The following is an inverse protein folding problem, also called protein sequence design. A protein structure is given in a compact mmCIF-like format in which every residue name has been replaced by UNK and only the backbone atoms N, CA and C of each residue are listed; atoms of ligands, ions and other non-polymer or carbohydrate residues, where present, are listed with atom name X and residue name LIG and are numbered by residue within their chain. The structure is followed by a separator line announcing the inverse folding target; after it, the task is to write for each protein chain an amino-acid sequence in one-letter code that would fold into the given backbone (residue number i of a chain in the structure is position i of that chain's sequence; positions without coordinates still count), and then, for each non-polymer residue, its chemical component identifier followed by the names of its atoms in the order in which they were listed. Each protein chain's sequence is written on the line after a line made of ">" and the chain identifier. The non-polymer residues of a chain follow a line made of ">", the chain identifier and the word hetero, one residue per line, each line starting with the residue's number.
data_IF_325786707858
#
_entry.id   IF_325786707858
#
_cell.length_a   1.000
_cell.length_b   1.000
_cell.length_c   1.000
_cell.angle_alpha   90.00
_cell.angle_beta   90.00
_cell.angle_gamma   90.00
#
_symmetry.space_group_name_H-M   'P 1'
#
loop_
_entity.id
_entity.type
_entity.pdbx_description
1 polymer ?
#
# COMPACT_ATOMS: atom_id res chain seq x y z
N UNK A 1 10.34 -46.21 -8.83
CA UNK A 1 11.57 -44.86 -8.67
C UNK A 1 10.90 -44.06 -8.36
N UNK A 2 10.95 -43.63 -6.93
CA UNK A 2 10.19 -42.18 -6.37
C UNK A 2 10.73 -41.20 -7.03
N UNK A 3 10.71 -40.36 -7.93
CA UNK A 3 11.35 -38.93 -8.07
C UNK A 3 10.83 -38.04 -7.08
N UNK A 4 11.46 -37.56 -6.04
CA UNK A 4 11.38 -37.11 -4.80
C UNK A 4 11.37 -35.42 -5.45
N UNK A 5 10.94 -34.85 -4.60
CA UNK A 5 10.77 -33.10 -5.37
C UNK A 5 11.82 -32.59 -4.96
N UNK A 6 12.51 -32.94 -4.52
CA UNK A 6 14.28 -32.71 -4.35
C UNK A 6 15.18 -33.00 -5.20
N UNK A 7 14.90 -34.35 -5.67
CA UNK A 7 15.51 -34.65 -6.65
C UNK A 7 15.16 -33.76 -8.10
N UNK A 8 13.98 -33.38 -8.17
CA UNK A 8 13.47 -32.27 -9.79
C UNK A 8 14.71 -31.16 -9.38
N UNK A 9 13.62 -30.41 -8.09
CA UNK A 9 13.94 -28.80 -7.85
C UNK A 9 15.43 -28.53 -7.09
N UNK A 10 15.97 -30.20 -6.43
CA UNK A 10 16.90 -29.29 -5.61
C UNK A 10 17.84 -28.15 -6.14
N UNK A 11 18.62 -28.35 -7.39
CA UNK A 11 19.19 -27.01 -8.22
C UNK A 11 18.60 -26.00 -7.68
N UNK A 12 17.28 -25.33 -8.08
CA UNK A 12 16.43 -24.28 -7.72
C UNK A 12 16.64 -24.02 -6.82
N UNK A 13 15.92 -24.88 -5.15
CA UNK A 13 16.39 -24.61 -3.89
C UNK A 13 17.90 -24.12 -3.65
N UNK A 14 18.65 -24.77 -4.45
CA UNK A 14 20.00 -24.36 -3.55
C UNK A 14 20.26 -23.09 -4.12
N UNK A 15 20.39 -22.42 -5.13
CA UNK A 15 20.12 -20.98 -6.08
C UNK A 15 19.47 -20.06 -5.16
N UNK A 16 18.18 -20.28 -4.23
CA UNK A 16 17.29 -19.68 -3.73
C UNK A 16 18.13 -19.61 -2.51
N UNK A 17 18.29 -20.59 -1.96
CA UNK A 17 19.48 -20.61 -0.99
C UNK A 17 20.37 -19.60 -0.23
N UNK A 18 21.13 -19.52 -1.11
CA UNK A 18 22.68 -18.97 -1.88
C UNK A 18 21.92 -17.52 -1.63
N UNK A 19 20.71 -17.33 -2.45
CA UNK A 19 20.35 -15.78 -2.64
C UNK A 19 19.94 -15.01 -1.28
N UNK A 20 19.46 -15.82 -0.35
CA UNK A 20 19.18 -15.42 0.52
C UNK A 20 19.72 -15.88 2.11
N UNK A 21 21.16 -16.57 2.18
CA UNK A 21 22.56 -16.83 2.56
C UNK A 21 23.12 -15.22 3.32
N UNK A 22 22.80 -14.62 4.71
CA UNK A 22 23.49 -13.85 5.23
C UNK A 22 22.49 -12.68 5.23
N UNK A 23 21.09 -12.87 4.79
CA UNK A 23 20.16 -11.95 4.44
C UNK A 23 19.00 -11.93 5.84
N UNK A 24 18.11 -11.01 5.98
CA UNK A 24 16.61 -10.78 6.66
C UNK A 24 15.57 -10.32 6.29
N UNK A 25 14.93 -10.26 6.61
CA UNK A 25 13.78 -9.82 5.98
C UNK A 25 13.20 -8.75 6.83
N UNK A 26 13.14 -7.40 6.23
CA UNK A 26 12.74 -6.26 7.38
C UNK A 26 11.08 -5.37 6.40
N UNK A 27 10.57 -5.26 7.37
CA UNK A 27 8.87 -4.83 6.75
C UNK A 27 8.59 -3.30 7.32
N UNK A 28 8.46 -2.64 6.48
CA UNK A 28 7.61 -1.30 6.42
C UNK A 28 6.11 -1.20 6.49
N UNK A 29 5.05 -0.99 7.58
CA UNK A 29 3.92 -0.76 7.00
C UNK A 29 3.28 0.36 7.51
N UNK A 30 2.76 1.09 6.28
CA UNK A 30 2.29 2.24 6.11
C UNK A 30 0.62 2.49 6.24
N UNK A 31 0.84 3.20 7.47
CA UNK A 31 -1.12 3.78 8.00
C UNK A 31 -0.90 5.06 6.96
N UNK A 32 -1.97 4.91 6.00
CA UNK A 32 -2.55 6.23 5.14
C UNK A 32 -3.63 7.15 6.33
N UNK A 33 -3.54 8.43 6.57
CA UNK A 33 -5.32 8.79 7.14
C UNK A 33 -5.64 9.08 5.89
N UNK A 34 -6.89 8.09 6.01
CA UNK A 34 -8.40 8.94 5.85
C UNK A 34 -8.72 9.75 6.01
N UNK A 35 -8.80 10.71 4.77
CA UNK A 35 -8.90 12.24 5.55
C UNK A 35 -10.55 11.73 5.89
N UNK A 36 -11.08 12.12 6.99
CA UNK A 36 -12.33 11.96 7.72
C UNK A 36 -12.99 12.75 6.72
N UNK A 37 -13.35 12.56 5.55
CA UNK A 37 -14.91 13.14 5.39
C UNK A 37 -15.69 13.91 6.22
N UNK A 38 -15.54 15.41 6.57
CA UNK A 38 -15.86 15.45 7.79
C UNK A 38 -17.18 16.20 7.13
N UNK A 39 -18.22 14.72 7.42
CA UNK A 39 -19.42 15.18 6.55
C UNK A 39 -20.65 15.94 7.23
N UNK A 40 -19.77 17.24 7.09
CA UNK A 40 -21.29 18.65 7.57
C UNK A 40 -22.64 18.10 7.12
N UNK A 41 -23.24 17.34 7.87
CA UNK A 41 -24.60 17.51 7.45
C UNK A 41 -25.05 19.01 7.30
N UNK A 42 -25.41 19.58 6.01
CA UNK A 42 -25.62 20.58 5.74
C UNK A 42 -27.17 20.13 5.27
N UNK A 43 -27.73 20.36 6.05
CA UNK A 43 -29.15 20.84 6.46
C UNK A 43 -30.11 21.37 5.07
N UNK A 44 -31.02 20.54 4.37
CA UNK A 44 -31.92 21.08 3.50
C UNK A 44 -32.76 22.30 3.89
N UNK A 45 -32.42 23.27 3.08
CA UNK A 45 -33.89 24.12 2.94
C UNK A 45 -34.58 23.27 2.34
N UNK A 46 -35.75 23.20 2.71
CA UNK A 46 -36.71 23.07 2.17
C UNK A 46 -37.53 24.05 1.18
N UNK A 47 -37.62 24.84 0.19
CA UNK A 47 -38.22 26.13 -0.61
C UNK A 47 -39.11 25.13 -1.91
N UNK A 48 -40.05 25.56 -1.77
CA UNK A 48 -41.68 25.34 -2.46
C UNK A 48 -41.19 26.26 -3.65
N UNK A 49 -41.76 25.63 -4.89
CA UNK A 49 -42.73 26.94 -5.82
C UNK A 49 -41.65 26.59 -7.52
N UNK A 50 -42.16 25.62 -7.89
CA UNK A 50 -42.09 26.01 -9.54
C UNK A 50 -41.33 26.85 -10.76
N UNK A 51 -41.77 26.40 -12.15
CA UNK A 51 -40.91 25.57 -13.23
C UNK A 51 -40.16 26.11 -13.92
N UNK A 52 -39.25 26.48 -14.19
CA UNK A 52 -38.71 26.52 -15.83
C UNK A 52 -37.07 25.73 -16.14
N UNK A 53 -37.04 24.64 -16.54
CA UNK A 53 -36.20 23.44 -16.80
C UNK A 53 -35.63 24.23 -18.57
N UNK A 54 -33.82 24.09 -18.36
CA UNK A 54 -33.28 24.16 -19.67
C UNK A 54 -33.25 22.77 -19.27
N UNK A 55 -32.31 21.73 -20.29
CA UNK A 55 -32.99 20.77 -20.60
C UNK A 55 -31.57 20.39 -19.36
N UNK A 56 -32.44 19.91 -18.54
CA UNK A 56 -30.99 18.84 -17.29
C UNK A 56 -30.75 17.90 -17.60
N UNK A 57 -29.48 17.81 -17.98
CA UNK A 57 -29.32 16.46 -18.36
C UNK A 57 -29.63 15.29 -17.29
N UNK A 58 -30.16 14.32 -17.72
CA UNK A 58 -30.90 13.30 -16.78
C UNK A 58 -30.47 13.07 -15.66
N UNK A 59 -31.78 11.68 -14.87
CA UNK A 59 -31.19 11.70 -13.49
C UNK A 59 -30.21 10.57 -13.79
N UNK A 60 -29.70 9.61 -15.51
CA UNK A 60 -28.71 8.84 -15.52
C UNK A 60 -27.18 9.23 -15.48
N UNK A 61 -27.34 10.88 -16.12
CA UNK A 61 -25.76 11.55 -16.37
C UNK A 61 -25.24 12.02 -14.89
N UNK A 62 -26.58 12.21 -14.24
CA UNK A 62 -26.11 12.90 -12.84
C UNK A 62 -25.94 11.84 -11.96
N UNK A 63 -26.42 11.08 -12.06
CA UNK A 63 -25.81 9.39 -11.71
C UNK A 63 -24.62 8.68 -12.10
N UNK A 64 -24.35 8.72 -13.52
CA UNK A 64 -22.90 8.98 -13.81
C UNK A 64 -21.71 9.04 -13.93
N UNK A 65 -22.11 10.68 -13.41
CA UNK A 65 -20.71 11.40 -13.02
C UNK A 65 -20.59 11.32 -11.94
N UNK A 66 -21.88 11.21 -10.83
CA UNK A 66 -21.16 10.98 -9.14
C UNK A 66 -20.68 9.78 -9.43
N UNK A 67 -20.96 8.84 -10.35
CA UNK A 67 -20.04 7.25 -10.32
C UNK A 67 -18.94 7.62 -10.63
N UNK A 68 -18.67 8.07 -11.94
CA UNK A 68 -17.00 8.79 -12.25
C UNK A 68 -16.33 9.12 -11.23
N UNK A 69 -17.16 10.65 -10.80
CA UNK A 69 -16.35 11.04 -9.33
C UNK A 69 -15.78 10.13 -8.28
N UNK A 70 -16.65 9.32 -7.50
CA UNK A 70 -16.33 8.27 -6.94
C UNK A 70 -15.60 7.00 -7.16
N UNK A 71 -15.23 6.90 -8.63
CA UNK A 71 -14.20 5.83 -8.84
C UNK A 71 -12.45 6.60 -8.95
N UNK A 72 -13.21 7.93 -9.64
CA UNK A 72 -11.98 8.60 -9.52
C UNK A 72 -11.30 9.47 -8.22
N UNK A 73 -12.33 9.23 -7.11
CA UNK A 73 -11.64 9.66 -5.46
C UNK A 73 -11.42 8.22 -5.32
N UNK A 74 -11.32 7.13 -5.71
CA UNK A 74 -10.99 6.04 -5.32
C UNK A 74 -9.56 5.93 -6.05
N UNK A 75 -9.01 6.46 -7.18
CA UNK A 75 -8.12 6.29 -8.07
C UNK A 75 -7.14 7.38 -7.34
N UNK A 76 -7.36 8.48 -6.90
CA UNK A 76 -6.09 9.67 -6.36
C UNK A 76 -5.83 8.95 -4.83
N UNK A 77 -6.12 8.34 -4.10
CA UNK A 77 -5.28 8.26 -2.77
C UNK A 77 -4.33 7.12 -3.50
N UNK A 78 -4.46 6.00 -4.59
CA UNK A 78 -3.42 5.20 -5.38
C UNK A 78 -1.97 6.08 -5.77
N UNK A 79 -1.85 7.37 -6.36
CA UNK A 79 -1.32 7.73 -7.03
C UNK A 79 -0.32 8.02 -6.00
N UNK A 80 -0.89 9.28 -4.99
CA UNK A 80 -0.54 9.75 -3.45
C UNK A 80 0.25 8.20 -3.07
N UNK A 81 0.01 7.35 -2.68
CA UNK A 81 0.43 6.22 -2.31
C UNK A 81 1.66 5.62 -3.07
N UNK A 82 1.71 5.33 -4.45
CA UNK A 82 2.78 5.22 -5.13
C UNK A 82 4.04 6.16 -5.02
N UNK A 83 3.45 7.58 -4.74
CA UNK A 83 5.08 8.24 -4.72
C UNK A 83 5.47 7.95 -3.13
N UNK A 84 4.32 7.88 -2.06
CA UNK A 84 5.42 7.75 -0.61
C UNK A 84 6.01 6.63 -0.70
N UNK A 85 5.65 5.32 -1.12
CA UNK A 85 5.99 4.11 -1.93
C UNK A 85 7.45 4.16 -2.54
N UNK A 86 7.49 4.97 -3.21
CA UNK A 86 8.89 5.22 -4.36
C UNK A 86 9.95 5.88 -3.45
N UNK A 87 9.41 7.16 -2.83
CA UNK A 87 9.94 8.29 -1.43
C UNK A 87 10.93 7.16 -0.50
N UNK A 88 10.16 6.39 -0.21
CA UNK A 88 10.27 5.21 0.60
C UNK A 88 11.73 4.24 0.22
N UNK A 89 10.85 3.29 -0.81
CA UNK A 89 12.32 2.61 -1.19
C UNK A 89 13.53 3.40 -1.83
N UNK A 90 13.31 4.64 -2.09
CA UNK A 90 14.60 5.31 -2.47
C UNK A 90 15.04 5.32 -1.54
N UNK A 91 15.07 5.91 -0.20
CA UNK A 91 15.22 6.64 1.13
C UNK A 91 16.21 5.09 1.11
N UNK A 92 16.03 4.12 0.62
CA UNK A 92 16.74 2.78 1.72
C UNK A 92 17.83 2.17 0.22
N UNK A 93 17.77 2.77 -0.40
CA UNK A 93 18.10 2.48 -1.67
C UNK A 93 20.47 1.89 -1.79
N UNK A 94 20.64 0.95 -1.63
CA UNK A 94 21.67 0.33 -1.35
C UNK A 94 21.62 -0.63 -0.16
N UNK A 95 20.69 -0.70 0.37
CA UNK A 95 20.25 -1.30 1.82
C UNK A 95 19.76 -2.36 1.63
N UNK A 96 19.03 -2.43 0.59
CA UNK A 96 18.25 -3.91 0.42
C UNK A 96 18.82 -4.70 -1.44
N UNK A 97 18.45 -6.01 -1.30
CA UNK A 97 18.66 -6.46 -2.32
C UNK A 97 17.82 -6.60 -2.96
N UNK A 98 16.18 -7.09 -2.32
CA UNK A 98 14.95 -7.40 -3.26
C UNK A 98 14.24 -6.30 -2.34
N UNK A 99 12.84 -6.05 -3.34
CA UNK A 99 12.21 -5.48 -2.74
C UNK A 99 10.55 -6.12 -3.17
N UNK A 100 9.65 -5.98 -2.29
CA UNK A 100 8.09 -6.27 -2.44
C UNK A 100 7.19 -5.42 -1.96
N UNK A 101 6.17 -5.24 -2.24
CA UNK A 101 5.05 -4.24 -2.23
C UNK A 101 3.95 -5.05 -1.89
N UNK A 102 3.25 -5.62 -1.15
CA UNK A 102 1.50 -5.98 -0.65
C UNK A 102 0.77 -4.43 -0.12
N UNK A 103 -0.35 -4.56 -1.26
CA UNK A 103 -1.63 -3.69 -1.09
C UNK A 103 -2.47 -4.69 -0.63
N UNK A 104 -3.24 -4.70 0.52
CA UNK A 104 -4.69 -5.48 0.17
C UNK A 104 -5.44 -4.99 -0.23
N UNK A 105 -5.81 -5.94 -1.21
CA UNK A 105 -6.67 -5.52 -2.51
C UNK A 105 -8.11 -4.65 -1.33
N UNK A 106 -8.43 -3.39 -2.08
CA UNK A 106 -9.86 -2.77 -1.80
C UNK A 106 -10.99 -3.78 -1.44
N UNK A 107 -10.68 -5.08 -1.23
CA UNK A 107 -11.46 -6.52 -1.17
C UNK A 107 -12.40 -6.25 0.00
N UNK A 108 -13.72 -5.09 0.32
CA UNK A 108 -14.76 -4.87 0.54
C UNK A 108 -15.54 -3.86 0.82
N UNK A 109 -16.32 -3.54 0.66
CA UNK A 109 -17.01 -2.25 1.06
C UNK A 109 -17.29 -1.93 2.51
N UNK A 110 -17.13 -3.62 2.98
CA UNK A 110 -17.78 -3.42 4.61
C UNK A 110 -17.26 -3.26 5.65
N UNK A 111 -15.60 -2.69 5.16
CA UNK A 111 -15.00 -2.09 6.61
C UNK A 111 -14.80 -0.43 6.46
N UNK A 112 -15.42 0.70 7.01
CA UNK A 112 -15.46 1.96 6.69
C UNK A 112 -14.38 2.27 7.96
N UNK A 113 -13.97 1.67 8.57
CA UNK A 113 -12.62 1.94 9.61
C UNK A 113 -11.36 1.75 9.59
N UNK A 114 -11.42 0.71 8.33
CA UNK A 114 -9.90 0.36 7.89
C UNK A 114 -9.09 1.42 7.12
N UNK A 115 -8.41 2.36 7.59
CA UNK A 115 -7.09 2.75 7.20
C UNK A 115 -6.64 2.11 5.69
N UNK A 116 -6.23 2.23 4.76
CA UNK A 116 -5.72 1.73 3.83
C UNK A 116 -3.99 0.95 4.57
N UNK A 117 -3.50 0.17 4.67
CA UNK A 117 -2.42 0.01 5.28
C UNK A 117 -1.70 -0.84 3.97
N UNK A 118 -0.67 -0.04 3.63
CA UNK A 118 0.55 -0.82 2.84
C UNK A 118 1.31 -1.13 3.26
N UNK A 119 1.85 -2.47 2.59
CA UNK A 119 3.15 -3.55 3.52
C UNK A 119 4.36 -3.52 2.47
N UNK A 120 5.44 -2.48 2.92
CA UNK A 120 6.22 -3.25 1.93
C UNK A 120 7.65 -3.92 2.86
N UNK A 121 8.13 -4.81 1.92
CA UNK A 121 9.02 -5.97 2.25
C UNK A 121 10.40 -5.44 1.56
N UNK A 122 11.43 -5.79 2.46
CA UNK A 122 13.28 -5.67 2.06
C UNK A 122 14.11 -6.59 2.55
N UNK A 123 14.34 -7.48 1.72
CA UNK A 123 15.42 -8.70 1.87
C UNK A 123 16.82 -7.95 2.15
N UNK A 124 17.06 -7.53 3.43
CA UNK A 124 17.98 -6.62 3.65
C UNK A 124 19.70 -7.65 4.08
N UNK A 125 20.74 -7.29 3.73
CA UNK A 125 22.07 -8.11 4.39
C UNK A 125 21.91 -7.77 6.05
N UNK A 126 22.17 -8.62 6.60
CA UNK A 126 22.43 -8.72 7.71
C UNK A 126 23.48 -7.41 8.25
N UNK A 127 24.78 -7.14 7.51
CA UNK A 127 25.71 -6.18 7.37
C UNK A 127 25.06 -4.83 7.70
N UNK A 128 23.64 -4.78 6.86
CA UNK A 128 23.32 -3.28 6.52
C UNK A 128 21.91 -3.33 7.66
N UNK A 129 21.82 -3.87 8.33
CA UNK A 129 20.61 -4.10 9.40
C UNK A 129 20.64 -3.09 10.06
N UNK A 130 21.83 -2.41 10.67
CA UNK A 130 21.82 -1.24 11.96
C UNK A 130 20.80 0.11 10.62
N UNK A 131 22.51 0.10 9.66
CA UNK A 131 22.40 1.12 8.45
C UNK A 131 20.33 1.40 8.41
N UNK A 132 19.87 0.70 8.15
CA UNK A 132 18.65 0.08 7.52
C UNK A 132 17.35 1.00 8.60
N UNK A 133 17.73 0.68 9.74
CA UNK A 133 17.02 1.16 11.07
C UNK A 133 17.57 2.46 11.60
N UNK A 134 18.59 2.83 11.46
CA UNK A 134 18.95 4.28 11.03
C UNK A 134 17.97 5.17 10.09
N UNK A 135 18.19 4.71 9.05
CA UNK A 135 17.34 5.79 7.63
C UNK A 135 16.02 5.65 7.72
N UNK A 136 15.18 4.54 8.81
CA UNK A 136 14.01 4.33 9.38
C UNK A 136 13.53 5.60 10.42
N UNK A 137 14.24 5.72 11.13
CA UNK A 137 14.06 6.43 12.07
C UNK A 137 14.09 8.27 11.17
N UNK A 138 15.01 8.46 10.24
CA UNK A 138 14.86 9.59 9.35
C UNK A 138 14.23 9.66 8.92
N UNK A 139 13.59 8.87 7.90
CA UNK A 139 12.09 8.68 7.07
C UNK A 139 10.86 8.74 7.72
N UNK A 140 10.83 8.13 9.32
CA UNK A 140 9.58 8.32 9.80
C UNK A 140 9.51 9.34 10.34
N UNK A 141 10.32 10.15 10.72
CA UNK A 141 10.20 11.66 11.00
C UNK A 141 10.00 12.88 10.19
N UNK A 142 10.07 12.50 9.06
CA UNK A 142 9.74 13.48 7.86
C UNK A 142 8.35 12.92 7.32
N UNK A 143 8.04 12.09 7.26
CA UNK A 143 6.88 11.46 6.54
C UNK A 143 5.34 11.52 7.22
N UNK A 144 4.57 12.24 6.71
CA UNK A 144 3.43 12.24 7.29
C UNK A 144 2.57 11.75 7.49
N UNK A 145 2.45 10.83 7.11
CA UNK A 145 2.00 8.95 6.77
C UNK A 145 2.95 8.42 8.08
N UNK A 146 1.78 7.37 9.19
CA UNK A 146 2.62 6.52 10.29
C UNK A 146 3.54 5.27 9.28
N UNK A 147 4.01 5.61 9.99
CA UNK A 147 5.02 4.55 9.60
C UNK A 147 5.65 3.49 11.06
N UNK A 148 5.42 2.23 10.42
CA UNK A 148 5.73 1.18 11.49
C UNK A 148 6.72 0.03 10.67
N UNK A 149 8.14 -0.14 11.34
CA UNK A 149 8.97 -0.92 11.43
C UNK A 149 8.76 -2.61 11.90
N UNK A 150 8.85 -3.43 11.20
CA UNK A 150 8.80 -4.61 11.75
C UNK A 150 9.91 -5.98 11.11
N UNK A 151 10.43 -6.91 12.03
CA UNK A 151 12.01 -7.69 11.97
C UNK A 151 12.71 -6.90 12.69
N UNK A 152 13.85 -7.95 12.75
CA UNK A 152 13.77 -8.88 11.29
C UNK A 152 13.54 -10.08 11.63
N UNK A 153 13.26 -11.07 10.29
CA UNK A 153 12.79 -12.29 10.25
C UNK A 153 13.12 -13.11 9.60
N UNK A 154 13.42 -14.28 9.57
CA UNK A 154 13.37 -15.39 7.91
C UNK A 154 12.80 -14.86 6.64
N UNK A 155 13.50 -14.56 5.69
CA UNK A 155 13.13 -14.17 4.47
C UNK A 155 11.74 -14.93 3.63
N UNK A 156 10.75 -14.66 4.60
CA UNK A 156 9.46 -15.45 3.86
C UNK A 156 8.72 -15.37 2.50
N UNK A 157 8.68 -13.86 2.91
CA UNK A 157 8.03 -13.28 1.67
C UNK A 157 9.38 -13.33 0.48
N UNK A 158 10.42 -13.92 0.55
CA UNK A 158 11.70 -13.84 -0.76
C UNK A 158 11.88 -15.07 -1.65
N UNK A 159 11.05 -15.99 -0.80
CA UNK A 159 11.07 -17.62 -1.13
C UNK A 159 10.01 -18.08 -2.47
#
# INVERSE_FOLDING_TARGET
>A
MSTGLLFIRGGQYGRLLDELEGCVEMGIRVLIPSSEVTTSAHQLPISHLAPHHPPTLGPGHSFLAARKAHYAQLEQPFEESRELIERCRAAFAGLFLKFKLECPAFRTPTSVFRLPLLSLYFLVPRSSLEAFRKIFQQVSLKESARLLLTGPWPPYNFV
#
